data_IF_769344842770
#
_entry.id   IF_769344842770
#
_cell.length_a   1.000
_cell.length_b   1.000
_cell.length_c   1.000
_cell.angle_alpha   90.00
_cell.angle_beta   90.00
_cell.angle_gamma   90.00
#
_symmetry.space_group_name_H-M   'P 1'
#
loop_
_entity.id
_entity.type
_entity.pdbx_description
1 polymer ?
#
# COMPACT_ATOMS: atom_id res chain seq x y z
N UNK A 1 -14.29 -12.54 6.34
CA UNK A 1 -13.39 -13.41 5.86
C UNK A 1 -14.02 -14.76 6.72
N UNK A 2 -13.70 -16.02 5.78
CA UNK A 2 -14.66 -17.35 6.20
C UNK A 2 -13.27 -18.34 7.43
N UNK A 3 -14.01 -18.56 8.19
CA UNK A 3 -13.76 -19.25 9.58
C UNK A 3 -12.39 -20.41 9.06
N UNK A 4 -12.74 -20.40 7.96
CA UNK A 4 -11.59 -21.80 7.42
C UNK A 4 -10.86 -21.01 7.06
N UNK A 5 -10.45 -19.69 6.53
CA UNK A 5 -9.60 -19.03 5.91
C UNK A 5 -8.47 -18.46 6.87
N UNK A 6 -9.18 -18.31 8.47
CA UNK A 6 -8.58 -17.65 9.53
C UNK A 6 -7.67 -18.73 10.46
N UNK A 7 -8.65 -19.87 10.11
CA UNK A 7 -7.56 -21.11 10.44
C UNK A 7 -5.98 -21.42 9.67
N UNK A 8 -6.00 -21.28 8.65
CA UNK A 8 -4.96 -21.61 7.52
C UNK A 8 -4.52 -20.16 7.72
N UNK A 9 -5.24 -19.15 7.63
CA UNK A 9 -3.86 -18.15 8.63
C UNK A 9 -2.71 -18.21 9.34
N UNK A 10 -3.54 -18.56 10.26
CA UNK A 10 -2.86 -18.95 11.66
C UNK A 10 -1.77 -19.93 11.52
N UNK A 11 -1.97 -20.66 10.52
CA UNK A 11 -1.08 -21.77 10.49
C UNK A 11 -0.11 -21.35 9.99
N UNK A 12 0.05 -20.46 8.88
CA UNK A 12 1.04 -20.10 7.74
C UNK A 12 1.58 -18.96 8.56
N UNK A 13 0.82 -18.27 9.70
CA UNK A 13 1.39 -17.06 10.10
C UNK A 13 2.59 -18.21 11.43
N UNK A 14 1.57 -19.25 11.64
CA UNK A 14 2.80 -19.85 13.15
C UNK A 14 3.95 -20.51 12.79
N UNK A 15 3.59 -20.40 11.73
CA UNK A 15 5.21 -21.21 10.36
C UNK A 15 5.85 -20.36 9.98
N UNK A 16 5.31 -19.48 9.57
CA UNK A 16 6.17 -18.36 9.25
C UNK A 16 7.20 -17.34 10.67
N UNK A 17 6.46 -17.33 11.78
CA UNK A 17 6.43 -16.63 13.08
C UNK A 17 7.94 -17.72 13.55
N UNK A 18 7.35 -18.99 13.09
CA UNK A 18 8.54 -20.71 14.00
C UNK A 18 10.19 -20.12 13.02
N UNK A 19 9.37 -19.97 11.80
CA UNK A 19 10.95 -19.87 10.54
C UNK A 19 11.77 -18.49 10.95
N UNK A 20 10.96 -17.23 11.07
CA UNK A 20 11.37 -15.92 11.67
C UNK A 20 12.17 -16.36 12.66
N UNK A 21 11.56 -16.78 13.88
CA UNK A 21 12.12 -17.14 15.47
C UNK A 21 13.43 -17.81 15.37
N UNK A 22 13.70 -18.30 14.22
CA UNK A 22 14.44 -19.18 14.37
C UNK A 22 15.99 -18.38 13.46
N UNK A 23 15.36 -17.41 12.78
CA UNK A 23 16.38 -16.58 12.21
C UNK A 23 17.14 -15.42 13.12
N UNK A 24 18.65 -15.16 13.03
CA UNK A 24 18.94 -14.31 13.87
C UNK A 24 18.14 -12.82 13.68
N UNK A 25 17.79 -12.71 14.49
CA UNK A 25 16.91 -10.61 14.56
C UNK A 25 17.60 -10.02 14.51
N UNK A 26 19.02 -9.97 14.79
CA UNK A 26 20.38 -8.91 14.04
C UNK A 26 20.63 -8.87 12.56
N UNK A 27 20.25 -8.05 11.67
CA UNK A 27 20.67 -8.43 10.63
C UNK A 27 21.99 -7.98 10.33
N UNK A 28 22.67 -9.56 10.22
CA UNK A 28 23.94 -9.02 9.64
C UNK A 28 24.27 -8.46 8.42
N UNK A 29 24.72 -7.17 8.69
CA UNK A 29 25.26 -6.72 7.20
C UNK A 29 26.23 -7.85 6.08
N UNK A 30 25.83 -8.27 5.03
CA UNK A 30 26.62 -8.74 3.97
C UNK A 30 26.85 -8.01 3.06
N UNK A 31 27.79 -7.88 2.45
CA UNK A 31 28.13 -7.93 0.97
C UNK A 31 28.20 -8.55 -0.27
N UNK A 32 27.30 -9.05 -1.17
CA UNK A 32 27.14 -9.49 -2.29
C UNK A 32 28.71 -10.30 -2.71
N UNK A 33 29.31 -9.26 -3.34
CA UNK A 33 30.91 -9.47 -3.27
C UNK A 33 31.55 -10.13 -2.78
N UNK A 34 31.39 -10.46 -1.79
CA UNK A 34 32.30 -10.86 -0.21
C UNK A 34 31.08 -12.83 0.26
N UNK A 35 29.96 -12.91 -0.88
CA UNK A 35 29.30 -13.96 -0.05
C UNK A 35 28.79 -14.74 -0.98
N UNK A 36 28.64 -13.99 -2.20
CA UNK A 36 28.24 -14.83 -3.66
C UNK A 36 28.73 -15.46 -4.12
N UNK A 37 28.85 -16.59 -4.42
CA UNK A 37 29.04 -18.03 -4.85
C UNK A 37 29.13 -17.87 -6.52
N UNK A 38 30.29 -17.96 -7.06
CA UNK A 38 30.04 -17.93 -8.74
C UNK A 38 29.06 -19.15 -9.43
N UNK A 39 28.61 -20.21 -9.18
CA UNK A 39 27.87 -21.01 -9.26
C UNK A 39 26.46 -21.02 -9.30
N UNK A 40 25.69 -19.89 -7.86
CA UNK A 40 24.73 -19.02 -8.52
C UNK A 40 25.22 -17.90 -9.39
N UNK A 41 25.56 -17.38 -9.35
CA UNK A 41 25.96 -16.32 -10.45
C UNK A 41 25.85 -16.98 -11.75
N UNK A 42 26.01 -17.86 -12.08
CA UNK A 42 26.19 -18.86 -13.55
C UNK A 42 24.69 -19.30 -13.70
N UNK A 43 24.07 -20.10 -12.63
CA UNK A 43 22.85 -20.51 -12.55
C UNK A 43 21.70 -19.33 -13.09
N UNK A 44 22.31 -18.23 -12.27
CA UNK A 44 20.58 -16.99 -12.51
C UNK A 44 21.27 -16.40 -13.95
N UNK A 45 22.53 -16.11 -14.25
CA UNK A 45 22.50 -15.86 -15.86
C UNK A 45 22.45 -16.78 -16.96
N UNK A 46 22.55 -17.78 -16.85
CA UNK A 46 22.23 -18.92 -17.70
C UNK A 46 20.07 -19.06 -18.21
N UNK A 47 19.91 -18.85 -16.69
CA UNK A 47 18.63 -19.04 -16.18
C UNK A 47 17.63 -17.75 -17.14
N UNK A 48 17.90 -16.97 -16.75
CA UNK A 48 17.91 -15.42 -17.47
C UNK A 48 18.20 -15.19 -18.64
N UNK A 49 19.48 -15.71 -19.43
CA UNK A 49 19.33 -15.73 -20.67
C UNK A 49 18.36 -16.50 -21.21
N UNK A 50 18.11 -17.79 -20.85
CA UNK A 50 17.00 -18.55 -21.31
C UNK A 50 15.75 -18.22 -21.30
N UNK A 51 15.36 -17.50 -20.76
CA UNK A 51 13.85 -16.81 -20.42
C UNK A 51 13.90 -15.60 -21.42
N UNK A 52 14.71 -15.01 -21.63
CA UNK A 52 14.92 -13.57 -22.29
C UNK A 52 15.25 -14.23 -24.28
N UNK A 53 15.74 -15.07 -24.14
CA UNK A 53 16.10 -16.32 -25.81
C UNK A 53 14.41 -16.57 -26.23
N UNK A 54 14.03 -17.35 -25.13
CA UNK A 54 12.65 -18.01 -25.12
C UNK A 54 11.53 -17.75 -25.82
N UNK A 55 11.08 -16.02 -25.01
CA UNK A 55 9.39 -16.24 -25.52
C UNK A 55 10.11 -14.89 -26.54
N UNK A 56 8.90 -14.57 -27.03
CA UNK A 56 8.82 -14.15 -28.21
C UNK A 56 8.68 -12.40 -27.88
N UNK A 57 7.84 -12.28 -26.96
CA UNK A 57 7.90 -10.33 -26.58
C UNK A 57 9.46 -10.22 -25.98
N UNK A 58 10.56 -10.59 -25.68
CA UNK A 58 11.67 -10.13 -25.12
C UNK A 58 12.46 -9.96 -26.74
N UNK A 59 11.91 -10.16 -27.79
CA UNK A 59 12.72 -9.87 -29.14
C UNK A 59 13.02 -8.51 -29.20
N UNK A 60 12.46 -7.51 -28.50
CA UNK A 60 12.29 -6.06 -28.28
C UNK A 60 12.81 -5.49 -27.18
N UNK A 61 13.64 -5.99 -26.27
CA UNK A 61 14.05 -5.81 -25.10
C UNK A 61 15.57 -5.63 -25.40
N UNK A 62 16.07 -4.33 -25.13
CA UNK A 62 16.99 -4.14 -25.01
C UNK A 62 18.21 -4.95 -24.08
N UNK A 63 19.74 -5.01 -24.53
CA UNK A 63 20.40 -5.51 -23.56
C UNK A 63 20.69 -5.27 -22.23
N UNK A 64 20.36 -3.28 -21.82
CA UNK A 64 20.43 -2.80 -21.01
C UNK A 64 19.32 -2.98 -19.97
N UNK A 65 17.77 -3.36 -20.71
CA UNK A 65 16.45 -3.53 -20.29
C UNK A 65 16.30 -5.01 -19.38
N UNK A 66 17.18 -5.71 -20.45
CA UNK A 66 17.52 -7.30 -19.96
C UNK A 66 18.24 -7.48 -18.58
N UNK A 67 19.70 -6.66 -18.57
CA UNK A 67 20.11 -6.37 -17.22
C UNK A 67 19.34 -5.60 -15.88
N UNK A 68 18.75 -4.81 -15.91
CA UNK A 68 18.05 -4.76 -15.64
C UNK A 68 16.47 -5.26 -15.29
N UNK A 69 15.51 -6.25 -15.67
CA UNK A 69 14.52 -5.98 -15.61
C UNK A 69 14.42 -7.62 -15.63
N UNK A 70 15.26 -8.65 -15.95
CA UNK A 70 15.24 -10.04 -16.30
C UNK A 70 16.35 -10.61 -15.31
N UNK A 71 17.98 -9.87 -15.61
CA UNK A 71 18.76 -10.69 -15.24
C UNK A 71 19.22 -10.76 -13.73
N UNK A 72 18.41 -9.53 -12.92
CA UNK A 72 19.12 -9.33 -11.41
C UNK A 72 18.84 -10.45 -10.55
N UNK A 73 19.25 -11.50 -9.98
CA UNK A 73 19.88 -12.02 -9.28
C UNK A 73 18.44 -11.58 -7.71
N UNK A 74 18.84 -10.90 -7.54
CA UNK A 74 17.57 -10.07 -5.99
C UNK A 74 16.76 -9.30 -6.19
N UNK A 75 16.22 -8.39 -5.69
CA UNK A 75 15.18 -7.24 -5.50
C UNK A 75 15.75 -6.41 -4.68
N UNK A 76 16.30 -6.33 -4.01
CA UNK A 76 17.01 -5.46 -2.62
C UNK A 76 17.62 -5.61 -2.28
N UNK A 77 17.72 -6.15 -0.66
CA UNK A 77 18.49 -6.44 0.32
C UNK A 77 18.33 -7.57 1.04
N UNK A 78 17.21 -8.12 0.94
CA UNK A 78 16.95 -9.72 1.14
C UNK A 78 17.92 -10.78 1.43
N UNK A 79 17.62 -11.67 1.99
CA UNK A 79 18.80 -12.90 2.01
C UNK A 79 18.23 -13.45 0.20
N UNK A 80 19.71 -14.06 0.19
CA UNK A 80 19.79 -14.41 -1.06
C UNK A 80 19.76 -16.04 -0.97
N UNK A 81 18.71 -16.15 -2.09
CA UNK A 81 18.06 -17.85 -2.07
C UNK A 81 17.99 -18.52 -3.79
N UNK A 82 18.23 -20.00 -3.49
CA UNK A 82 17.95 -20.15 -4.54
C UNK A 82 16.57 -20.12 -5.67
N UNK A 83 15.72 -18.87 -5.99
CA UNK A 83 14.19 -18.97 -6.00
C UNK A 83 14.19 -19.24 -7.32
N UNK A 84 14.89 -18.15 -8.52
CA UNK A 84 14.44 -18.83 -9.77
C UNK A 84 14.29 -19.67 -10.37
N UNK A 85 14.51 -21.16 -9.82
CA UNK A 85 14.24 -22.32 -10.47
C UNK A 85 12.85 -22.87 -9.76
N UNK A 86 12.96 -22.64 -8.98
CA UNK A 86 11.32 -22.84 -8.14
C UNK A 86 10.04 -21.97 -8.96
N UNK A 87 10.66 -20.90 -9.27
CA UNK A 87 9.25 -20.27 -9.63
C UNK A 87 9.07 -20.46 -10.66
N UNK A 88 10.14 -20.48 -11.64
CA UNK A 88 10.56 -21.12 -13.52
C UNK A 88 9.70 -22.59 -13.47
N UNK A 89 10.20 -23.65 -12.73
CA UNK A 89 9.51 -24.90 -12.44
C UNK A 89 7.83 -24.58 -12.23
N UNK A 90 7.43 -23.72 -11.49
CA UNK A 90 5.95 -23.73 -11.30
C UNK A 90 5.08 -23.29 -12.19
N UNK A 91 5.62 -21.66 -12.61
CA UNK A 91 5.00 -20.73 -13.90
C UNK A 91 5.24 -21.02 -15.03
N UNK A 92 6.58 -21.12 -15.39
CA UNK A 92 7.19 -21.61 -17.15
C UNK A 92 5.82 -22.05 -17.86
N UNK A 93 5.22 -23.51 -17.43
CA UNK A 93 4.15 -24.07 -18.18
C UNK A 93 2.90 -23.57 -18.43
N UNK A 94 2.24 -22.57 -17.72
CA UNK A 94 1.88 -21.63 -18.02
C UNK A 94 1.62 -20.88 -19.45
N UNK A 95 2.88 -20.19 -19.79
CA UNK A 95 3.87 -19.61 -20.48
C UNK A 95 3.47 -20.19 -22.02
N UNK A 96 4.17 -21.40 -21.82
CA UNK A 96 4.96 -22.60 -22.75
C UNK A 96 3.32 -23.04 -23.58
N UNK A 97 2.01 -22.78 -22.62
CA UNK A 97 1.14 -23.14 -23.48
C UNK A 97 0.40 -21.91 -24.12
N UNK A 98 0.94 -20.31 -24.26
CA UNK A 98 0.78 -19.48 -24.72
C UNK A 98 1.31 -19.10 -25.54
N UNK A 99 0.33 -19.03 -26.93
CA UNK A 99 0.80 -18.93 -28.52
C UNK A 99 0.81 -17.49 -29.25
N UNK A 100 0.62 -16.85 -28.07
CA UNK A 100 0.90 -15.18 -28.22
C UNK A 100 2.28 -14.38 -28.30
N UNK A 101 2.17 -13.08 -28.30
CA UNK A 101 3.40 -12.48 -28.29
C UNK A 101 3.10 -11.22 -27.53
N UNK A 102 2.19 -10.90 -27.06
CA UNK A 102 1.65 -9.76 -25.98
C UNK A 102 2.05 -10.05 -24.76
N UNK A 103 3.21 -9.64 -24.00
CA UNK A 103 3.50 -9.46 -23.06
C UNK A 103 2.47 -9.27 -21.02
N UNK A 104 1.82 -8.13 -22.23
CA UNK A 104 0.78 -8.12 -20.88
C UNK A 104 -0.03 -9.22 -20.76
N UNK A 105 -0.56 -9.90 -21.88
CA UNK A 105 -1.53 -11.11 -21.38
C UNK A 105 -0.68 -12.16 -20.93
N UNK A 106 0.72 -11.73 -21.26
CA UNK A 106 1.45 -13.12 -20.52
C UNK A 106 1.53 -12.87 -19.37
N UNK A 107 1.40 -11.64 -18.87
CA UNK A 107 1.77 -11.22 -17.52
C UNK A 107 0.52 -11.52 -16.80
N UNK A 108 -0.86 -11.23 -17.64
CA UNK A 108 -1.89 -11.28 -16.90
C UNK A 108 -2.09 -13.07 -17.07
N UNK A 109 -1.66 -14.07 -17.75
CA UNK A 109 -1.53 -15.33 -17.31
C UNK A 109 -1.20 -15.54 -16.13
N UNK A 110 0.23 -14.81 -15.79
CA UNK A 110 0.74 -15.62 -14.71
C UNK A 110 -0.03 -14.92 -12.92
N UNK A 111 -0.67 -13.67 -13.86
CA UNK A 111 -1.35 -13.47 -12.33
C UNK A 111 -2.47 -13.85 -12.05
N UNK A 112 -2.77 -14.68 -13.18
CA UNK A 112 -4.41 -15.09 -12.58
C UNK A 112 -4.07 -16.91 -12.15
N UNK A 113 -2.82 -17.50 -12.50
CA UNK A 113 -2.12 -18.28 -11.53
C UNK A 113 -1.83 -18.22 -10.60
N UNK A 114 -1.14 -17.25 -10.09
CA UNK A 114 -0.07 -16.29 -8.90
C UNK A 114 -1.71 -16.36 -8.07
N UNK A 115 -3.02 -15.93 -8.04
CA UNK A 115 -3.95 -15.63 -7.31
C UNK A 115 -4.70 -17.03 -7.18
N UNK A 116 -4.39 -18.15 -7.19
CA UNK A 116 -5.07 -19.35 -7.06
C UNK A 116 -4.07 -19.86 -5.83
N UNK A 117 -3.02 -19.29 -5.83
CA UNK A 117 -2.43 -19.60 -4.44
C UNK A 117 -2.30 -18.20 -3.61
N UNK A 118 -3.20 -18.47 -2.67
CA UNK A 118 -3.84 -17.39 -2.11
C UNK A 118 -2.33 -16.58 -1.29
N UNK A 119 -2.50 -15.22 -1.06
CA UNK A 119 -1.46 -13.86 -0.11
C UNK A 119 -2.10 -14.11 0.96
N UNK A 120 -1.54 -13.83 1.69
CA UNK A 120 -2.57 -13.41 3.35
C UNK A 120 -1.89 -12.42 3.71
N UNK A 121 -2.60 -11.27 3.55
CA UNK A 121 -2.04 -9.78 3.77
C UNK A 121 -2.62 -9.24 4.80
N UNK A 122 -1.03 -9.18 5.95
CA UNK A 122 -0.85 -8.86 6.89
C UNK A 122 0.41 -7.87 7.20
N UNK A 123 -0.52 -6.06 8.03
CA UNK A 123 0.00 -5.37 7.70
C UNK A 123 0.80 -5.29 9.09
N UNK A 124 0.49 -5.94 10.31
CA UNK A 124 1.30 -5.70 11.50
C UNK A 124 1.93 -7.26 11.98
N UNK A 125 2.75 -7.63 10.72
CA UNK A 125 3.64 -8.71 11.24
C UNK A 125 4.75 -8.19 10.56
N UNK A 126 5.57 -7.69 11.30
CA UNK A 126 6.89 -6.74 10.96
C UNK A 126 7.76 -7.82 10.98
N UNK A 127 8.27 -8.40 9.76
CA UNK A 127 9.46 -9.16 9.19
C UNK A 127 10.19 -8.31 8.27
N UNK A 128 11.38 -9.03 8.54
CA UNK A 128 12.79 -8.05 6.86
C UNK A 128 12.53 -8.27 5.81
N UNK A 129 12.94 -7.81 5.14
CA UNK A 129 12.86 -8.55 3.79
C UNK A 129 13.29 -9.78 3.36
N UNK A 130 12.32 -10.30 3.01
CA UNK A 130 12.37 -12.04 2.92
C UNK A 130 12.66 -12.30 1.64
N UNK A 131 13.53 -13.59 1.29
CA UNK A 131 13.98 -13.99 -0.23
C UNK A 131 12.96 -14.94 -0.56
N UNK A 132 13.04 -15.17 -1.80
CA UNK A 132 12.25 -15.63 -2.53
C UNK A 132 11.80 -17.18 -2.46
N UNK A 133 12.57 -17.82 -1.51
CA UNK A 133 12.49 -18.95 -0.84
C UNK A 133 11.65 -18.89 0.17
N UNK A 134 11.56 -18.35 1.06
CA UNK A 134 10.48 -17.72 2.47
C UNK A 134 8.94 -17.53 1.17
N UNK A 135 9.06 -16.86 0.70
CA UNK A 135 7.73 -15.79 -0.30
C UNK A 135 6.98 -17.06 -1.02
N UNK A 136 8.06 -17.92 -1.93
CA UNK A 136 7.50 -19.02 -2.63
C UNK A 136 6.61 -19.79 -1.36
N UNK A 137 6.80 -20.11 -0.67
CA UNK A 137 6.44 -21.48 0.50
C UNK A 137 5.39 -20.52 1.06
N UNK A 138 5.34 -19.28 1.76
CA UNK A 138 4.67 -18.35 2.82
C UNK A 138 3.76 -17.92 2.44
N UNK A 139 3.73 -17.35 1.42
CA UNK A 139 2.83 -16.03 1.03
C UNK A 139 2.32 -15.45 1.62
N UNK A 140 3.26 -14.58 2.63
CA UNK A 140 2.24 -13.71 3.72
C UNK A 140 3.08 -12.35 3.70
N UNK A 141 2.81 -10.99 3.51
CA UNK A 141 3.38 -10.19 4.14
C UNK A 141 2.45 -8.69 3.73
N UNK A 142 2.91 -7.37 3.81
CA UNK A 142 2.25 -6.49 3.06
C UNK A 142 2.34 -6.33 1.80
N UNK A 143 2.13 -5.10 0.94
CA UNK A 143 2.28 -4.78 -0.37
C UNK A 143 3.24 -4.93 -0.77
N UNK A 144 4.79 -4.91 -0.27
CA UNK A 144 6.11 -5.33 -0.68
C UNK A 144 6.36 -6.57 -0.20
N UNK A 145 6.02 -7.26 -0.16
CA UNK A 145 6.08 -8.91 0.16
C UNK A 145 5.00 -9.75 -1.18
N UNK A 146 3.97 -8.89 -1.45
CA UNK A 146 3.43 -9.46 -2.22
C UNK A 146 3.39 -8.95 -3.89
N UNK A 147 4.65 -7.67 -4.08
CA UNK A 147 5.21 -7.28 -5.21
C UNK A 147 5.99 -8.07 -5.20
N UNK A 148 7.27 -8.22 -4.38
CA UNK A 148 8.25 -9.46 -4.54
C UNK A 148 7.99 -10.90 -4.87
N UNK A 149 6.87 -10.93 -4.67
CA UNK A 149 6.43 -12.42 -5.25
C UNK A 149 5.93 -11.85 -7.18
N UNK A 150 5.58 -11.44 -7.32
CA UNK A 150 5.10 -10.75 -8.24
C UNK A 150 6.13 -10.65 -9.24
N UNK A 151 7.57 -9.97 -8.38
CA UNK A 151 9.04 -9.69 -9.52
C UNK A 151 8.82 -11.27 -9.44
N UNK A 152 9.63 -11.93 -8.45
CA UNK A 152 9.89 -13.34 -8.67
C UNK A 152 9.52 -14.04 -9.54
N UNK A 153 8.30 -14.44 -9.73
CA UNK A 153 7.38 -14.82 -10.65
C UNK A 153 7.58 -14.48 -11.93
N UNK A 154 7.42 -13.22 -12.48
CA UNK A 154 7.25 -12.43 -13.92
C UNK A 154 8.47 -12.71 -14.14
N UNK A 155 10.01 -12.47 -13.40
CA UNK A 155 11.21 -12.22 -13.52
C UNK A 155 11.79 -13.59 -14.05
N UNK A 156 10.94 -14.91 -12.79
CA UNK A 156 11.69 -15.93 -13.43
C UNK A 156 11.30 -16.83 -15.02
N UNK A 157 9.97 -15.99 -15.68
CA UNK A 157 9.41 -16.57 -16.62
C UNK A 157 9.59 -15.33 -17.67
N UNK A 158 10.37 -14.56 -18.08
CA UNK A 158 11.00 -13.88 -18.72
C UNK A 158 9.90 -12.70 -19.14
N UNK A 159 8.96 -12.33 -18.24
CA UNK A 159 8.33 -11.19 -18.22
C UNK A 159 9.06 -10.18 -17.64
N UNK A 160 9.77 -8.70 -18.01
CA UNK A 160 10.13 -7.48 -17.52
C UNK A 160 9.51 -6.84 -16.36
N UNK A 161 9.84 -6.99 -15.78
CA UNK A 161 9.01 -5.95 -14.33
C UNK A 161 9.53 -5.48 -13.69
N UNK A 162 9.08 -4.43 -13.02
CA UNK A 162 9.46 -3.57 -11.75
C UNK A 162 8.33 -3.40 -10.89
N UNK A 163 9.04 -2.59 -9.45
CA UNK A 163 8.14 -1.86 -8.59
C UNK A 163 8.16 -0.64 -8.78
N UNK A 164 7.06 -0.45 -8.45
CA UNK A 164 6.53 1.50 -8.00
C UNK A 164 6.57 1.57 -7.06
N UNK A 165 6.68 2.76 -6.81
CA UNK A 165 6.14 3.23 -5.16
C UNK A 165 5.52 4.68 -5.22
N UNK A 166 4.64 5.16 -3.75
CA UNK A 166 4.77 6.39 -3.68
C UNK A 166 4.92 6.70 -2.13
N UNK A 167 5.68 6.94 -1.58
CA UNK A 167 5.99 7.85 -0.30
C UNK A 167 4.67 8.15 0.53
N UNK A 168 3.91 8.56 0.18
CA UNK A 168 2.90 8.84 1.05
C UNK A 168 1.08 9.72 0.33
N UNK A 169 0.49 8.53 0.87
CA UNK A 169 -0.61 9.63 0.24
C UNK A 169 -1.15 10.01 1.37
N UNK A 170 -2.28 11.45 0.90
CA UNK A 170 -2.33 11.99 1.68
C UNK A 170 -4.14 11.69 2.09
N UNK A 171 -5.08 10.66 1.21
CA UNK A 171 -6.08 10.12 1.41
C UNK A 171 -5.69 8.50 1.97
N UNK A 172 -4.80 7.93 1.60
CA UNK A 172 -4.50 6.63 2.31
C UNK A 172 -4.04 6.76 3.61
N UNK A 173 -3.24 7.33 4.12
CA UNK A 173 -2.26 7.93 5.19
C UNK A 173 -1.00 6.58 5.30
N UNK A 174 -0.34 6.06 4.07
CA UNK A 174 0.42 5.63 4.22
C UNK A 174 1.11 5.27 2.81
N UNK A 175 2.31 4.60 2.67
CA UNK A 175 3.18 4.35 1.62
C UNK A 175 2.43 3.08 0.83
N UNK A 176 2.42 3.30 -0.49
CA UNK A 176 2.01 1.74 -1.09
C UNK A 176 3.27 1.60 -1.84
N UNK A 177 3.45 -0.31 -2.48
CA UNK A 177 4.03 -0.10 -3.93
C UNK A 177 3.13 -1.36 -4.65
N UNK A 178 3.13 -0.96 -5.70
CA UNK A 178 2.74 -2.54 -6.97
C UNK A 178 3.85 -2.55 -7.65
N UNK A 179 3.45 -3.60 -8.48
CA UNK A 179 4.44 -3.73 -9.89
C UNK A 179 3.86 -2.95 -11.10
N UNK A 180 4.98 -3.18 -12.17
CA UNK A 180 4.73 -2.56 -12.79
C UNK A 180 5.16 -3.58 -14.27
N UNK A 181 4.71 -3.73 -15.34
CA UNK A 181 5.21 -4.93 -16.36
C UNK A 181 5.11 -3.62 -17.54
N UNK A 182 7.05 -3.95 -18.14
CA UNK A 182 7.26 -3.17 -19.18
C UNK A 182 6.85 -4.05 -20.53
N UNK A 183 5.87 -3.11 -21.24
CA UNK A 183 5.22 -3.56 -22.79
C UNK A 183 6.62 -3.24 -23.75
N UNK A 184 5.98 -3.87 -24.97
CA UNK A 184 7.50 -3.85 -26.04
C UNK A 184 7.00 -2.88 -26.80
N UNK A 185 6.67 -1.69 -26.25
CA UNK A 185 6.62 -0.59 -26.60
C UNK A 185 7.60 0.46 -25.60
N UNK A 186 8.11 0.22 -24.52
CA UNK A 186 8.67 0.61 -23.51
C UNK A 186 7.62 1.41 -22.08
N UNK A 187 6.50 1.15 -22.77
CA UNK A 187 5.27 1.66 -21.25
C UNK A 187 5.49 1.03 -20.11
N UNK A 188 5.01 1.38 -19.21
CA UNK A 188 4.99 -0.01 -17.74
C UNK A 188 3.52 0.48 -17.59
N UNK A 189 3.18 -0.57 -17.32
CA UNK A 189 1.67 -0.80 -16.52
C UNK A 189 1.41 -1.73 -15.68
N UNK A 190 0.88 -0.60 -15.09
CA UNK A 190 0.56 -1.54 -13.19
C UNK A 190 -0.23 -2.55 -13.31
N UNK A 191 0.30 -3.21 -12.44
CA UNK A 191 0.01 -4.22 -11.73
C UNK A 191 -0.17 -4.54 -10.08
N UNK A 192 -1.33 -5.31 -9.88
CA UNK A 192 -0.78 -5.87 -8.75
C UNK A 192 -1.66 -6.96 -8.35
N UNK A 193 -0.76 -8.41 -8.45
CA UNK A 193 -1.49 -9.39 -8.55
C UNK A 193 -2.52 -9.70 -7.82
N UNK A 194 -2.41 -9.59 -6.38
CA UNK A 194 -3.73 -10.08 -5.78
C UNK A 194 -4.51 -9.45 -6.24
N UNK A 195 -5.12 -7.84 -6.93
CA UNK A 195 -6.32 -7.16 -7.07
C UNK A 195 -6.33 -7.08 -8.32
N UNK A 196 -5.63 -6.40 -9.21
CA UNK A 196 -5.68 -6.35 -10.63
C UNK A 196 -4.91 -6.54 -11.49
N UNK A 197 -5.42 -6.77 -12.75
CA UNK A 197 -3.98 -7.35 -13.93
C UNK A 197 -3.84 -6.07 -14.61
N UNK A 198 -3.12 -6.36 -15.37
CA UNK A 198 -1.98 -5.21 -16.18
C UNK A 198 -3.24 -4.57 -17.30
N UNK A 199 -3.49 -4.00 -17.46
CA UNK A 199 -4.03 -2.89 -18.59
C UNK A 199 -3.44 -1.69 -19.59
N UNK A 200 -3.52 -1.70 -20.77
CA UNK A 200 -3.13 -0.48 -21.46
C UNK A 200 -4.12 0.54 -21.33
N UNK A 201 -5.80 0.28 -20.70
CA UNK A 201 -6.55 1.35 -20.49
C UNK A 201 -6.61 1.09 -19.23
N UNK A 202 -5.95 1.45 -18.19
CA UNK A 202 -6.32 1.20 -17.18
C UNK A 202 -6.64 2.87 -16.60
N UNK A 203 -7.30 3.02 -15.78
CA UNK A 203 -8.29 3.88 -15.14
C UNK A 203 -7.09 4.23 -13.79
N UNK A 204 -7.05 5.65 -13.24
CA UNK A 204 -6.76 5.93 -12.40
C UNK A 204 -7.48 5.05 -10.98
N UNK A 205 -6.79 4.85 -9.75
CA UNK A 205 -7.01 3.99 -9.13
C UNK A 205 -8.07 4.79 -8.20
N UNK A 206 -7.29 6.46 -8.08
CA UNK A 206 -8.06 7.02 -6.75
C UNK A 206 -7.22 7.64 -5.86
N UNK A 207 -6.45 7.37 -5.74
CA UNK A 207 -4.95 7.52 -4.99
C UNK A 207 -4.30 8.50 -5.09
N UNK A 208 -4.17 9.27 -4.68
CA UNK A 208 -3.50 10.30 -4.32
C UNK A 208 -2.34 10.23 -3.83
N UNK A 209 -1.09 10.39 -5.08
CA UNK A 209 0.33 9.41 -4.90
C UNK A 209 1.41 10.59 -4.80
N UNK A 210 0.59 12.10 -4.99
CA UNK A 210 2.11 13.20 -5.07
C UNK A 210 3.42 13.02 -6.13
N UNK A 211 3.61 12.31 -6.11
CA UNK A 211 4.87 11.60 -6.58
C UNK A 211 5.34 9.92 -6.69
N UNK A 212 5.78 9.43 -7.95
CA UNK A 212 5.72 8.60 -7.98
C UNK A 212 7.33 7.54 -8.20
N UNK A 213 7.83 6.60 -7.54
CA UNK A 213 9.45 6.67 -7.49
C UNK A 213 9.55 4.94 -8.12
N UNK A 214 10.23 4.56 -8.98
CA UNK A 214 10.86 2.67 -9.18
C UNK A 214 11.62 2.64 -8.76
N UNK A 215 11.89 1.40 -8.31
CA UNK A 215 13.22 0.47 -7.61
C UNK A 215 13.44 -0.03 -9.49
N UNK A 216 15.34 0.16 -9.30
CA UNK A 216 15.98 -0.36 -10.38
C UNK A 216 17.17 -1.08 -9.54
N UNK A 217 17.61 -2.06 -10.31
CA UNK A 217 18.54 -2.62 -9.67
C UNK A 217 19.76 -2.10 -10.00
N UNK A 218 20.10 -1.22 -10.91
CA UNK A 218 21.62 -0.56 -11.42
C UNK A 218 21.05 0.95 -10.79
N UNK A 219 22.68 1.31 -10.49
CA UNK A 219 22.17 2.23 -10.15
C UNK A 219 21.46 3.65 -11.16
N UNK A 220 20.66 4.23 -10.50
CA UNK A 220 20.12 5.81 -11.33
C UNK A 220 20.87 7.44 -10.90
N UNK A 221 21.11 7.50 -9.12
CA UNK A 221 21.59 8.60 -8.73
C UNK A 221 22.82 8.29 -7.88
N UNK A 222 23.76 9.06 -8.57
CA UNK A 222 25.04 9.18 -7.84
C UNK A 222 24.86 10.05 -6.41
N UNK A 223 25.22 9.30 -5.11
CA UNK A 223 25.17 10.47 -4.48
C UNK A 223 26.86 10.47 -3.34
N UNK A 224 26.92 11.18 -3.40
CA UNK A 224 28.24 11.24 -2.15
C UNK A 224 28.50 10.75 -1.03
N UNK A 225 28.85 10.28 -0.47
CA UNK A 225 29.27 9.53 0.83
C UNK A 225 28.44 10.56 2.12
N UNK A 226 28.87 11.83 1.87
CA UNK A 226 28.15 12.94 2.73
C UNK A 226 26.79 13.01 2.91
N UNK A 227 26.41 12.72 1.72
CA UNK A 227 24.90 12.55 1.16
C UNK A 227 23.75 11.58 1.56
N UNK A 228 24.48 10.42 1.43
CA UNK A 228 24.38 8.87 2.07
C UNK A 228 23.91 9.16 3.40
N UNK A 229 25.21 9.66 4.44
CA UNK A 229 25.36 9.53 5.58
C UNK A 229 24.55 10.69 6.26
N UNK A 230 24.23 11.61 5.52
CA UNK A 230 23.37 12.73 6.15
C UNK A 230 22.00 11.76 6.58
N UNK A 231 21.61 12.07 8.24
CA UNK A 231 20.30 11.06 8.30
C UNK A 231 19.78 11.97 8.26
N UNK A 232 19.72 13.82 8.33
CA UNK A 232 18.03 14.31 8.56
C UNK A 232 17.82 14.18 6.75
N UNK A 233 18.29 13.71 5.89
CA UNK A 233 17.58 13.58 4.26
C UNK A 233 16.95 11.72 4.64
N UNK A 234 15.91 12.21 4.52
CA UNK A 234 14.88 10.84 4.55
C UNK A 234 15.28 10.01 3.55
N UNK A 235 15.27 8.60 4.08
CA UNK A 235 16.28 7.43 3.45
C UNK A 235 15.57 7.16 1.94
N UNK A 236 14.51 7.36 1.68
CA UNK A 236 14.25 7.06 0.05
C UNK A 236 15.19 8.14 -0.68
N UNK A 237 15.50 9.44 -0.54
CA UNK A 237 15.99 10.37 -1.20
C UNK A 237 17.63 10.11 -0.85
N UNK A 238 17.92 9.08 0.27
CA UNK A 238 19.81 8.46 -0.15
C UNK A 238 19.82 7.21 -1.30
N UNK A 239 18.72 6.79 -1.48
CA UNK A 239 18.69 5.63 -1.94
C UNK A 239 19.37 5.93 -3.24
N UNK A 240 20.18 5.04 -4.09
CA UNK A 240 20.96 5.29 -5.70
C UNK A 240 20.31 4.48 -6.37
N UNK A 241 19.03 3.70 -6.13
CA UNK A 241 18.59 2.26 -6.89
C UNK A 241 17.25 2.78 -6.81
N UNK A 242 16.71 3.64 -6.93
CA UNK A 242 15.24 4.76 -7.43
C UNK A 242 15.49 5.81 -8.10
N UNK A 243 14.34 5.93 -9.36
CA UNK A 243 14.51 7.02 -10.09
C UNK A 243 12.99 7.84 -9.95
N UNK A 244 12.66 9.09 -9.99
CA UNK A 244 11.59 9.47 -10.49
C UNK A 244 10.74 9.18 -11.43
N UNK A 245 9.64 8.46 -11.50
CA UNK A 245 8.60 8.18 -12.99
C UNK A 245 7.29 8.80 -12.75
N UNK A 246 7.21 9.64 -12.13
CA UNK A 246 6.03 10.58 -11.74
C UNK A 246 5.43 11.16 -13.28
N UNK A 247 6.22 11.15 -14.01
CA UNK A 247 5.93 11.93 -15.99
C UNK A 247 5.05 10.87 -16.32
N UNK A 248 5.16 9.83 -16.04
CA UNK A 248 5.00 8.28 -16.51
C UNK A 248 3.34 8.08 -15.96
N UNK A 249 2.86 9.00 -14.99
CA UNK A 249 1.69 8.81 -14.34
C UNK A 249 0.68 10.02 -14.37
N UNK A 250 1.28 11.18 -14.22
CA UNK A 250 1.12 12.78 -14.11
C UNK A 250 1.64 13.63 -15.51
N UNK A 251 2.04 13.10 -16.44
CA UNK A 251 2.88 14.24 -17.18
C UNK A 251 3.86 15.26 -16.67
N UNK A 252 4.24 15.89 -17.34
CA UNK A 252 5.07 16.73 -17.13
C UNK A 252 4.90 18.29 -16.10
N UNK A 253 3.93 18.07 -14.74
CA UNK A 253 3.57 18.89 -14.25
C UNK A 253 4.80 19.19 -13.25
N UNK A 254 5.49 21.12 -13.74
CA UNK A 254 6.69 21.29 -13.38
C UNK A 254 6.03 22.64 -11.93
N UNK A 255 6.63 23.12 -10.62
CA UNK A 255 6.69 23.93 -9.78
C UNK A 255 8.01 24.76 -9.74
N UNK A 256 7.47 25.91 -9.86
CA UNK A 256 8.90 26.84 -8.93
C UNK A 256 8.59 27.58 -7.75
N UNK A 257 9.29 27.45 -6.89
CA UNK A 257 8.70 27.97 -5.44
C UNK A 257 10.23 28.95 -4.93
N UNK A 258 9.64 29.74 -4.93
CA UNK A 258 10.53 31.16 -4.29
C UNK A 258 11.11 30.22 -3.21
N UNK A 259 12.27 30.21 -2.28
CA UNK A 259 12.53 30.22 -1.15
C UNK A 259 13.53 30.96 -0.36
N UNK A 260 13.15 31.33 0.80
CA UNK A 260 13.22 32.91 1.41
C UNK A 260 14.70 32.42 2.39
N UNK A 261 14.84 30.83 2.96
CA UNK A 261 15.58 30.49 3.98
C UNK A 261 16.80 29.91 3.19
N UNK A 262 17.74 30.57 3.57
CA UNK A 262 19.60 30.05 2.81
C UNK A 262 19.59 28.57 3.20
N UNK A 263 19.63 27.58 2.13
CA UNK A 263 19.70 26.53 2.28
C UNK A 263 19.85 25.76 0.80
N UNK A 264 20.29 24.56 1.08
CA UNK A 264 21.24 24.16 -0.92
C UNK A 264 19.84 23.20 -0.93
N UNK A 265 19.15 22.73 -0.38
CA UNK A 265 17.83 22.21 -0.34
C UNK A 265 17.09 21.92 0.35
N UNK A 266 15.92 22.19 -0.82
CA UNK A 266 14.22 22.01 -0.38
C UNK A 266 13.75 20.68 -0.62
N UNK A 267 12.69 20.28 0.13
CA UNK A 267 12.15 19.83 0.02
C UNK A 267 10.21 19.38 -0.24
N UNK A 268 10.01 19.05 -0.81
CA UNK A 268 8.22 18.86 -1.13
C UNK A 268 7.61 18.03 -0.18
N UNK A 269 6.36 18.61 1.00
CA UNK A 269 5.88 18.01 1.84
C UNK A 269 4.39 17.63 1.46
N UNK A 270 3.98 16.91 1.65
CA UNK A 270 2.19 16.07 2.03
C UNK A 270 1.89 16.21 3.47
N UNK A 271 0.31 16.44 3.57
CA UNK A 271 -0.18 16.42 4.98
C UNK A 271 0.05 15.18 5.18
N UNK A 272 0.15 14.61 7.07
CA UNK A 272 -0.03 13.09 7.29
C UNK A 272 -0.39 13.41 8.83
N UNK A 273 -1.25 12.74 9.52
CA UNK A 273 -1.15 12.87 11.28
C UNK A 273 -0.02 13.51 11.43
N UNK A 274 0.70 12.96 11.33
CA UNK A 274 2.14 13.60 12.40
C UNK A 274 2.79 14.26 11.70
N UNK A 275 2.75 15.72 10.92
CA UNK A 275 3.04 16.50 10.34
C UNK A 275 3.29 16.41 8.69
N UNK A 276 4.31 16.82 8.41
CA UNK A 276 4.26 17.39 6.48
C UNK A 276 5.22 16.05 6.67
N UNK A 277 5.02 15.19 5.72
CA UNK A 277 6.24 14.12 5.38
C UNK A 277 6.53 14.56 3.73
N UNK A 278 7.96 14.64 3.64
CA UNK A 278 8.78 14.67 2.69
C UNK A 278 8.31 13.51 1.06
N UNK A 279 7.84 14.03 0.06
CA UNK A 279 7.75 13.13 -0.96
C UNK A 279 8.66 13.46 -2.36
N UNK A 280 9.34 14.70 -2.42
CA UNK A 280 10.14 14.99 -2.96
C UNK A 280 11.42 15.80 -2.75
N UNK A 281 12.78 16.25 -3.12
CA UNK A 281 13.81 16.89 -2.83
C UNK A 281 13.97 17.31 -4.24
N UNK A 282 14.63 18.94 -4.04
CA UNK A 282 15.30 19.39 -5.14
C UNK A 282 16.36 20.75 -4.83
N UNK A 283 17.76 20.65 -5.14
CA UNK A 283 18.75 22.07 -5.22
C UNK A 283 17.80 22.95 -5.43
N UNK A 284 18.38 24.40 -4.26
CA UNK A 284 17.94 25.65 -4.74
C UNK A 284 18.81 26.29 -5.28
N UNK A 285 18.49 26.76 -6.59
CA UNK A 285 19.13 27.27 -6.81
C UNK A 285 18.67 28.70 -7.50
N UNK A 286 20.06 29.50 -7.21
CA UNK A 286 19.37 31.04 -7.32
C UNK A 286 18.39 31.50 -6.16
N UNK A 287 17.86 30.65 -5.16
CA UNK A 287 16.54 31.07 -3.96
C UNK A 287 15.67 30.55 -4.88
N UNK A 288 15.86 29.88 -6.17
CA UNK A 288 14.31 28.72 -6.55
C UNK A 288 14.54 27.20 -6.37
N UNK A 289 13.54 26.22 -6.00
CA UNK A 289 13.53 25.07 -6.25
C UNK A 289 12.06 25.01 -7.36
N UNK A 290 12.92 24.33 -7.83
CA UNK A 290 11.87 23.49 -8.99
C UNK A 290 11.76 21.97 -8.73
N UNK A 291 10.38 21.59 -8.65
CA UNK A 291 9.67 20.29 -8.43
C UNK A 291 9.48 19.84 -9.97
N UNK A 292 9.88 18.80 -10.16
CA UNK A 292 9.09 18.17 -11.30
C UNK A 292 7.74 17.08 -11.32
N UNK A 293 6.80 17.36 -12.19
CA UNK A 293 6.24 16.11 -12.85
C UNK A 293 5.25 15.60 -11.32
N UNK A 294 4.64 17.02 -11.29
CA UNK A 294 4.06 16.61 -9.50
C UNK A 294 2.89 16.08 -10.08
N UNK A 295 1.63 15.26 -9.46
CA UNK A 295 0.23 15.00 -9.03
C UNK A 295 -0.36 16.47 -8.76
N UNK A 296 -1.12 16.89 -9.61
CA UNK A 296 -2.49 17.75 -9.72
C UNK A 296 -3.48 17.74 -8.41
N UNK A 297 -3.70 19.00 -7.81
CA UNK A 297 -4.87 19.00 -6.75
C UNK A 297 -4.63 18.05 -5.72
N UNK A 298 -3.51 18.23 -5.36
CA UNK A 298 -3.01 17.52 -4.18
C UNK A 298 -2.35 19.46 -3.19
N UNK A 299 -2.45 19.09 -2.37
CA UNK A 299 -2.20 20.00 -1.15
C UNK A 299 -0.43 19.71 -0.75
N UNK A 300 0.25 20.94 -0.91
CA UNK A 300 1.91 20.50 -0.85
C UNK A 300 2.06 21.86 0.01
N UNK A 301 3.42 21.40 0.62
CA UNK A 301 3.91 22.33 1.97
C UNK A 301 5.41 22.18 1.04
N UNK A 302 6.11 23.73 0.80
CA UNK A 302 7.57 23.53 0.62
C UNK A 302 8.22 23.33 2.03
N UNK A 303 9.17 22.90 2.11
CA UNK A 303 10.21 22.31 3.24
C UNK A 303 11.64 22.41 2.97
N UNK A 304 12.13 23.15 3.92
CA UNK A 304 13.65 22.95 3.91
C UNK A 304 14.47 22.44 4.74
N UNK A 305 15.77 22.21 4.84
CA UNK A 305 16.78 21.41 5.75
C UNK A 305 17.12 22.49 5.87
N UNK A 306 17.48 22.82 7.52
CA UNK A 306 18.37 23.72 8.19
C UNK A 306 18.73 23.18 9.48
N UNK A 307 20.05 23.03 9.98
CA UNK A 307 20.51 22.84 11.15
C UNK A 307 20.48 21.01 11.56
N UNK A 308 20.11 20.53 10.68
CA UNK A 308 19.98 18.86 10.48
C UNK A 308 18.29 18.60 11.11
N UNK A 309 17.31 19.94 10.74
CA UNK A 309 15.72 19.70 10.42
C UNK A 309 15.32 19.94 9.74
N UNK A 310 14.27 19.27 9.37
CA UNK A 310 13.26 19.19 8.10
C UNK A 310 11.75 20.47 8.79
N UNK A 311 11.54 21.71 8.00
CA UNK A 311 10.89 22.83 8.42
C UNK A 311 9.75 23.22 7.34
N UNK A 312 8.40 23.57 7.57
CA UNK A 312 8.17 23.80 6.74
C UNK A 312 8.53 25.55 6.34
N UNK A 313 8.20 25.51 4.86
CA UNK A 313 8.65 26.97 4.50
C UNK A 313 7.55 27.59 3.75
N UNK A 314 7.48 29.10 4.09
CA UNK A 314 6.33 29.60 3.23
C UNK A 314 4.50 29.45 3.93
N UNK A 315 3.68 29.14 2.73
CA UNK A 315 2.70 28.57 2.72
C UNK A 315 2.66 27.59 2.39
N UNK A 316 0.86 26.51 2.46
CA UNK A 316 0.49 25.34 1.43
C UNK A 316 0.25 25.74 0.82
N UNK A 317 0.24 25.19 -0.59
CA UNK A 317 -0.62 25.51 -1.77
C UNK A 317 -0.83 23.97 -3.15
N UNK A 318 -2.02 24.30 -3.42
CA UNK A 318 -2.69 23.31 -4.39
C UNK A 318 -2.11 23.80 -5.56
N UNK A 319 -1.73 23.08 -6.46
CA UNK A 319 -1.39 22.90 -7.95
C UNK A 319 -2.45 22.52 -8.74
N UNK A 320 -3.32 23.37 -9.92
CA UNK A 320 -4.14 23.00 -10.17
C UNK A 320 -3.65 22.01 -11.91
N UNK A 321 -2.69 22.20 -12.51
CA UNK A 321 -1.71 22.16 -13.24
C UNK A 321 -1.38 22.78 -14.03
N UNK A 322 -1.57 24.28 -14.04
CA UNK A 322 -1.52 25.72 -14.59
C UNK A 322 -0.87 26.56 -13.45
N UNK A 323 -1.64 27.03 -12.37
CA UNK A 323 -1.75 27.76 -11.42
C UNK A 323 -1.16 27.02 -9.97
N UNK A 324 0.08 27.80 -8.90
CA UNK A 324 -0.44 27.58 -7.36
C UNK A 324 -1.46 28.24 -6.53
N UNK A 325 -2.00 27.86 -5.66
CA UNK A 325 -3.18 28.64 -4.97
C UNK A 325 -2.74 28.18 -3.77
N UNK A 326 -1.83 29.45 -2.95
CA UNK A 326 -1.37 29.38 -1.37
C UNK A 326 -2.71 29.71 -0.45
N UNK A 327 -2.45 29.12 0.06
CA UNK A 327 -3.59 29.23 1.45
C UNK A 327 -2.86 30.11 2.58
N UNK A 328 -3.03 30.76 2.53
CA UNK A 328 -2.58 32.06 3.31
C UNK A 328 -3.23 32.42 4.95
N UNK A 329 -3.28 32.34 5.82
CA UNK A 329 -4.40 32.20 6.90
C UNK A 329 -4.00 34.19 7.25
N UNK A 330 -5.98 34.15 6.61
CA UNK A 330 -6.27 35.70 7.90
C UNK A 330 -6.29 35.43 8.66
N UNK A 331 -5.04 36.04 9.84
CA UNK A 331 -5.47 35.95 10.86
C UNK A 331 -6.57 37.36 11.48
N UNK A 332 -7.07 37.98 10.96
CA UNK A 332 -7.98 39.24 11.82
C UNK A 332 -9.26 38.56 11.82
N UNK A 333 -9.53 37.48 10.60
CA UNK A 333 -11.35 36.49 10.84
C UNK A 333 -10.98 34.99 11.63
N UNK A 334 -11.76 34.71 11.80
CA UNK A 334 -12.03 33.87 12.83
C UNK A 334 -13.19 32.86 12.79
N UNK A 335 -12.93 31.84 12.30
CA UNK A 335 -14.11 31.06 12.13
C UNK A 335 -14.11 29.58 13.17
N UNK A 336 -15.48 28.99 13.20
CA UNK A 336 -15.39 27.86 14.10
C UNK A 336 -16.57 26.62 13.28
N UNK A 337 -15.11 25.91 12.75
CA UNK A 337 -15.04 24.81 12.00
C UNK A 337 -15.46 23.26 12.63
N UNK A 338 -16.71 22.86 12.53
CA UNK A 338 -16.91 21.65 13.39
C UNK A 338 -16.24 20.54 12.72
N UNK A 339 -15.13 19.85 13.31
CA UNK A 339 -14.61 18.84 12.97
C UNK A 339 -14.88 17.28 13.39
N UNK A 340 -15.31 16.66 12.38
CA UNK A 340 -16.31 15.59 12.93
C UNK A 340 -15.22 14.59 12.65
N UNK A 341 -14.31 14.35 11.53
CA UNK A 341 -13.04 13.62 11.15
C UNK A 341 -12.18 13.87 11.01
N UNK A 342 -10.96 13.69 11.83
CA UNK A 342 -9.60 13.77 11.01
C UNK A 342 -9.04 13.55 9.23
N UNK A 343 -9.59 12.45 8.71
CA UNK A 343 -9.55 11.73 7.96
C UNK A 343 -11.51 11.43 7.03
N UNK A 344 -11.69 12.23 5.99
CA UNK A 344 -12.61 11.45 5.15
C UNK A 344 -12.20 9.93 4.50
N UNK A 345 -13.32 8.92 5.17
CA UNK A 345 -13.58 7.94 4.08
C UNK A 345 -13.56 8.27 2.73
N UNK A 346 -13.06 7.42 1.82
CA UNK A 346 -12.98 6.99 0.32
C UNK A 346 -14.76 6.48 0.01
N UNK A 347 -15.09 6.65 -1.02
CA UNK A 347 -16.07 6.07 -1.31
C UNK A 347 -15.97 4.96 -1.34
N UNK A 348 -15.01 3.96 -2.01
CA UNK A 348 -15.47 2.71 -2.12
C UNK A 348 -15.29 1.71 -0.85
N UNK A 349 -14.20 2.51 0.63
CA UNK A 349 -14.13 1.95 1.85
C UNK A 349 -15.75 1.92 2.19
N UNK A 350 -16.45 3.11 2.15
CA UNK A 350 -17.58 3.00 2.73
C UNK A 350 -18.55 2.50 2.01
N UNK A 351 -18.35 2.48 0.52
CA UNK A 351 -19.19 1.05 0.14
C UNK A 351 -19.02 -0.40 0.47
N UNK A 352 -17.49 -1.10 0.77
CA UNK A 352 -17.30 -1.81 1.10
C UNK A 352 -17.83 -1.94 2.92
N UNK A 353 -17.37 -1.41 3.48
CA UNK A 353 -18.48 -1.39 4.96
C UNK A 353 -20.17 -1.61 4.78
N UNK A 354 -20.18 -0.55 3.79
CA UNK A 354 -22.27 -0.80 3.85
C UNK A 354 -22.61 -2.42 3.41
N UNK A 355 -21.99 -2.68 2.40
CA UNK A 355 -21.69 -4.09 1.98
C UNK A 355 -21.83 -4.97 2.77
N UNK A 356 -21.03 -5.10 3.63
CA UNK A 356 -20.68 -5.86 5.10
C UNK A 356 -21.68 -5.61 5.44
N UNK A 357 -22.70 -4.94 5.62
CA UNK A 357 -23.83 -4.63 6.76
C UNK A 357 -24.87 -5.06 6.02
N UNK A 358 -24.98 -4.86 4.78
CA UNK A 358 -26.45 -5.20 4.30
C UNK A 358 -27.05 -6.79 4.65
N UNK A 359 -28.40 -6.34 5.26
CA UNK A 359 -28.95 -7.40 5.52
C UNK A 359 -28.53 -8.39 7.54
N UNK A 360 -27.49 -6.94 7.88
CA UNK A 360 -27.39 -7.81 9.73
C UNK A 360 -28.42 -7.66 10.22
N UNK A 361 -28.20 -8.61 11.18
CA UNK A 361 -29.97 -7.96 12.60
C UNK A 361 -29.41 -7.75 13.63
N UNK A 362 -30.29 -6.88 14.12
CA UNK A 362 -29.66 -6.36 15.22
C UNK A 362 -30.72 -6.87 16.06
N UNK A 363 -30.76 -7.92 17.50
CA UNK A 363 -31.63 -8.62 18.10
C UNK A 363 -31.78 -8.29 19.43
N UNK A 364 -32.92 -8.30 19.92
CA UNK A 364 -32.49 -7.83 21.49
C UNK A 364 -33.58 -9.07 22.19
N UNK A 365 -33.28 -9.60 23.33
CA UNK A 365 -33.59 -10.48 24.31
C UNK A 365 -33.14 -9.88 25.64
N UNK A 366 -34.19 -10.39 26.82
CA UNK A 366 -33.70 -10.78 28.34
C UNK A 366 -32.88 -12.25 28.65
N UNK A 367 -32.60 -12.35 28.44
CA UNK A 367 -31.84 -13.42 28.30
C UNK A 367 -30.28 -13.60 27.66
N UNK A 368 -29.57 -13.74 27.84
CA UNK A 368 -27.66 -13.73 27.30
C UNK A 368 -27.92 -14.70 26.11
N UNK A 369 -28.72 -15.56 26.58
CA UNK A 369 -28.52 -17.00 25.50
C UNK A 369 -29.25 -16.71 24.19
N UNK A 370 -29.67 -15.60 24.15
CA UNK A 370 -31.10 -15.30 23.19
C UNK A 370 -31.67 -16.56 22.60
N UNK A 371 -32.06 -17.05 23.46
CA UNK A 371 -33.51 -18.39 23.12
C UNK A 371 -34.86 -17.86 22.39
N UNK A 372 -35.38 -16.28 23.14
CA UNK A 372 -36.40 -15.86 22.27
C UNK A 372 -36.38 -14.48 22.20
N UNK A 373 -35.03 -14.14 21.12
CA UNK A 373 -34.70 -13.10 20.36
C UNK A 373 -35.69 -12.36 19.69
N UNK A 374 -36.32 -11.28 19.98
CA UNK A 374 -36.69 -10.17 19.16
C UNK A 374 -36.05 -9.84 17.99
N UNK A 375 -36.54 -9.62 16.59
CA UNK A 375 -35.72 -8.44 15.77
C UNK A 375 -35.91 -7.22 15.65
N UNK A 376 -34.94 -6.75 16.15
CA UNK A 376 -35.47 -5.18 15.96
C UNK A 376 -35.02 -4.24 14.63
N UNK A 377 -33.82 -4.43 14.11
CA UNK A 377 -33.33 -4.39 13.00
C UNK A 377 -33.11 -5.02 11.96
N UNK A 378 -33.11 -5.37 10.38
CA UNK A 378 -32.46 -5.60 9.78
C UNK A 378 -32.13 -4.38 9.20
N UNK A 379 -30.78 -4.59 8.80
CA UNK A 379 -30.46 -3.66 8.26
C UNK A 379 -30.36 -3.58 6.43
N UNK A 380 -30.90 -2.73 5.96
CA UNK A 380 -31.21 -2.19 4.56
C UNK A 380 -30.03 -2.60 3.69
N UNK A 381 -30.22 -2.82 2.00
CA UNK A 381 -29.50 -3.47 0.92
C UNK A 381 -29.11 -1.57 0.79
N UNK A 382 -29.25 -0.90 0.86
CA UNK A 382 -29.06 0.62 0.46
C UNK A 382 -28.60 1.02 1.87
N UNK A 383 -27.47 1.41 2.04
CA UNK A 383 -27.14 2.60 3.05
C UNK A 383 -26.08 3.22 2.60
N UNK A 384 -26.61 4.43 2.85
CA UNK A 384 -25.98 6.17 2.14
C UNK A 384 -25.26 6.65 3.56
N UNK A 385 -24.08 6.72 3.28
CA UNK A 385 -23.35 7.56 4.19
C UNK A 385 -22.63 6.80 5.06
N UNK A 386 -21.98 7.33 6.54
CA UNK A 386 -21.29 6.83 7.55
C UNK A 386 -21.79 6.73 8.80
N UNK A 387 -23.30 7.13 8.39
CA UNK A 387 -24.10 6.96 9.62
C UNK A 387 -25.70 6.77 8.92
N UNK A 388 -26.13 5.92 10.06
CA UNK A 388 -27.41 5.28 9.71
C UNK A 388 -28.07 5.09 11.05
N UNK A 389 -29.54 6.25 11.07
CA UNK A 389 -30.75 5.85 12.37
C UNK A 389 -31.92 5.19 12.00
N UNK A 390 -32.17 4.20 12.84
CA UNK A 390 -33.57 3.77 12.54
C UNK A 390 -34.40 3.97 13.77
N UNK A 391 -35.55 3.79 13.34
CA UNK A 391 -36.52 4.44 14.15
C UNK A 391 -37.08 3.45 14.48
N UNK A 392 -37.09 2.35 15.86
CA UNK A 392 -38.02 1.29 16.18
C UNK A 392 -39.37 1.62 16.28
N UNK A 393 -40.53 1.15 15.75
CA UNK A 393 -41.84 1.32 15.40
C UNK A 393 -42.32 0.99 16.51
N UNK A 394 -41.83 0.02 17.57
CA UNK A 394 -42.25 -0.71 18.74
C UNK A 394 -41.01 -1.00 19.50
N UNK A 395 -41.79 -0.29 21.16
CA UNK A 395 -40.86 -0.62 21.95
C UNK A 395 -40.76 -1.66 22.26
N UNK A 396 -39.61 -2.53 22.44
CA UNK A 396 -38.90 -3.49 22.85
C UNK A 396 -38.32 -3.61 24.16
N UNK A 397 -38.80 -4.32 25.29
CA UNK A 397 -38.40 -4.39 26.61
C UNK A 397 -37.23 -5.44 26.80
N UNK A 398 -35.76 -5.28 26.17
CA UNK A 398 -34.48 -6.11 26.44
C UNK A 398 -33.83 -5.71 27.26
N UNK A 399 -33.48 -6.86 27.93
CA UNK A 399 -31.93 -6.47 28.54
C UNK A 399 -30.39 -6.53 27.75
N UNK A 400 -30.48 -7.90 26.82
CA UNK A 400 -29.30 -7.79 25.90
C UNK A 400 -29.68 -7.67 24.54
N UNK A 401 -28.94 -7.08 23.91
CA UNK A 401 -29.04 -6.91 22.23
C UNK A 401 -27.57 -7.14 21.21
N UNK A 402 -27.91 -7.80 20.66
CA UNK A 402 -27.12 -8.80 20.09
C UNK A 402 -26.89 -8.10 18.20
N UNK A 403 -25.62 -7.80 17.93
CA UNK A 403 -26.00 -7.38 16.17
C UNK A 403 -25.51 -8.76 15.60
N UNK A 404 -25.37 -9.33 14.60
CA UNK A 404 -25.71 -10.84 13.69
C UNK A 404 -25.42 -10.21 12.29
N UNK A 405 -23.56 -10.58 11.51
CA UNK A 405 -23.50 -10.67 10.61
C UNK A 405 -23.98 -11.71 10.21
N UNK A 406 -24.57 -10.85 8.80
CA UNK A 406 -25.00 -11.80 7.31
C UNK A 406 -24.11 -12.85 7.08
N UNK A 407 -24.40 -14.39 6.86
CA UNK A 407 -23.55 -15.75 6.49
C UNK A 407 -22.76 -15.96 5.85
N UNK A 408 -21.29 -15.69 6.23
CA UNK A 408 -19.88 -15.38 5.63
C UNK A 408 -19.28 -13.72 4.88
N UNK A 409 -20.27 -12.57 5.95
CA UNK A 409 -19.88 -11.30 5.94
C UNK A 409 -19.10 -11.36 7.07
N UNK A 410 -18.15 -10.26 7.40
CA UNK A 410 -17.50 -9.72 8.55
C UNK A 410 -18.26 -8.29 9.14
N UNK A 411 -18.75 -7.77 9.89
CA UNK A 411 -19.16 -6.53 10.03
C UNK A 411 -18.20 -5.83 10.46
N UNK A 412 -17.62 -4.38 10.37
CA UNK A 412 -16.98 -3.42 10.84
C UNK A 412 -17.90 -2.13 10.89
N UNK A 413 -18.00 -2.13 12.16
CA UNK A 413 -18.69 -0.90 12.98
C UNK A 413 -18.13 -0.20 14.12
N UNK A 414 -17.95 1.01 13.61
CA UNK A 414 -17.41 2.40 14.32
C UNK A 414 -17.93 2.43 15.72
N UNK A 415 -19.37 2.57 15.43
CA UNK A 415 -19.99 2.58 17.19
C UNK A 415 -21.48 2.02 16.63
N UNK A 416 -22.10 2.16 18.37
CA UNK A 416 -23.72 1.46 17.68
C UNK A 416 -24.16 2.00 19.26
N UNK A 417 -25.02 2.82 19.01
CA UNK A 417 -25.42 3.83 20.05
C UNK A 417 -27.11 3.72 20.01
N UNK A 418 -27.54 3.16 20.93
CA UNK A 418 -29.02 3.37 21.21
C UNK A 418 -29.77 4.58 21.94
N UNK A 419 -30.66 4.87 21.94
CA UNK A 419 -32.02 5.93 22.49
C UNK A 419 -33.00 5.88 22.43
N UNK A 420 -33.73 6.21 24.02
CA UNK A 420 -35.18 5.72 24.35
C UNK A 420 -35.88 6.57 23.38
N UNK A 421 -37.49 6.45 23.94
CA UNK A 421 -38.14 7.39 23.52
C UNK A 421 -38.40 9.16 23.64
N UNK A 422 -37.38 9.14 24.70
CA UNK A 422 -37.25 10.66 25.09
C UNK A 422 -35.72 11.20 24.18
N UNK A 423 -35.47 10.85 23.34
CA UNK A 423 -34.08 10.55 22.38
C UNK A 423 -32.87 11.09 23.38
N UNK A 424 -33.02 10.05 24.80
CA UNK A 424 -32.14 10.10 26.00
C UNK A 424 -30.96 9.28 25.53
N UNK A 425 -29.68 8.97 25.79
CA UNK A 425 -28.63 7.84 24.96
C UNK A 425 -28.86 7.02 26.16
N UNK A 426 -28.96 5.71 25.91
CA UNK A 426 -29.03 4.69 26.57
C UNK A 426 -27.42 3.82 26.77
N UNK A 427 -27.03 3.79 27.99
CA UNK A 427 -25.51 3.57 28.42
C UNK A 427 -25.35 1.97 27.85
N UNK A 428 -24.42 1.66 26.93
CA UNK A 428 -24.43 -0.15 27.10
C UNK A 428 -23.03 -0.42 27.40
N UNK A 429 -23.11 -1.77 28.01
CA UNK A 429 -21.72 -2.69 28.36
C UNK A 429 -21.40 -3.78 27.23
N UNK A 430 -20.55 -3.36 26.49
CA UNK A 430 -19.89 -4.75 26.03
C UNK A 430 -19.43 -5.89 26.01
N UNK A 431 -20.44 -6.85 25.56
CA UNK A 431 -19.32 -7.99 26.37
C UNK A 431 -19.22 -9.20 24.76
N UNK A 432 -17.81 -9.47 24.68
CA UNK A 432 -17.61 -10.62 23.67
C UNK A 432 -18.05 -11.70 23.46
N UNK A 433 -18.49 -11.80 22.20
CA UNK A 433 -18.99 -13.45 21.95
C UNK A 433 -17.37 -14.05 22.17
N UNK A 434 -17.57 -15.49 22.46
CA UNK A 434 -16.14 -16.53 22.33
C UNK A 434 -15.69 -15.91 21.04
N UNK A 435 -15.36 -15.32 20.04
CA UNK A 435 -15.13 -15.59 18.18
C UNK A 435 -15.00 -13.65 18.93
N UNK A 436 -13.63 -13.07 19.48
CA UNK A 436 -13.76 -11.70 19.68
C UNK A 436 -12.89 -11.49 17.96
N UNK A 437 -13.44 -11.33 16.62
CA UNK A 437 -12.93 -10.36 15.74
C UNK A 437 -14.12 -9.62 15.86
N UNK A 438 -13.59 -8.48 15.68
CA UNK A 438 -13.79 -6.99 15.67
C UNK A 438 -14.99 -6.32 15.98
N UNK A 439 -14.70 -6.02 17.08
CA UNK A 439 -15.07 -4.63 17.49
C UNK A 439 -13.47 -3.94 17.42
N UNK A 440 -13.08 -3.54 16.49
CA UNK A 440 -11.94 -2.30 16.23
C UNK A 440 -12.95 -0.74 16.67
N UNK A 441 -13.00 -1.07 18.45
CA UNK A 441 -12.97 0.65 19.08
C UNK A 441 -12.06 1.10 18.45
N UNK A 442 -12.41 2.24 17.54
CA UNK A 442 -11.50 3.09 17.42
C UNK A 442 -11.76 4.20 18.77
N UNK A 443 -10.41 4.23 19.55
CA UNK A 443 -10.88 5.14 20.53
C UNK A 443 -11.87 6.14 20.71
N UNK A 444 -12.95 6.34 20.82
CA UNK A 444 -14.33 7.61 20.85
C UNK A 444 -13.07 8.85 20.91
N UNK A 445 -13.37 9.86 20.22
CA UNK A 445 -12.48 11.36 20.77
C UNK A 445 -13.37 11.67 22.38
N UNK A 446 -14.24 10.75 23.05
CA UNK A 446 -14.98 10.95 24.37
C UNK A 446 -14.15 10.28 25.19
N UNK A 447 -13.02 9.16 24.74
CA UNK A 447 -12.42 8.08 25.91
C UNK A 447 -11.73 9.27 26.37
N UNK A 448 -11.63 9.47 28.00
CA UNK A 448 -10.45 10.42 28.44
C UNK A 448 -9.17 10.14 28.82
N UNK A 449 -9.37 8.82 28.04
CA UNK A 449 -7.31 7.93 28.80
C UNK A 449 -6.90 7.98 27.39
N UNK A 450 -6.69 8.72 26.64
CA UNK A 450 -6.04 8.53 25.04
C UNK A 450 -5.31 10.18 24.94
N UNK A 451 -4.97 10.65 26.00
CA UNK A 451 -4.06 11.78 26.07
C UNK A 451 -3.22 11.56 26.28
#
# INVERSE_FOLDING_TARGET
MCIRDRNNTLIIESKAKKKWQSLNTIPLKRYDLQHIKADYLISNIDMAFHVWKKYPWNRSLSFEDFCEYLLPYRIGDEELTDWRDKFYKKYSPILDAYKGNDVVEACNLLIRELKKDKFFHNTDFSIPHMGGEFLFNYRLGACREGCDIGIYAMRACGIPTAIDRYIHSTVYQGSHTWNVVRDTTGHFLPFWYTVFEASRDMKDDGRRKGKVYRSFFGIQNHYTANEIQNKAIPTLFRDPFIKDVSANYFGENNVQIPIQSECDLAMLGVFSPKGWIAIDKTIVEKGVATFHNLETNIVFQPLVLQKGHIHPEGFPFVYDGKKMYYFIPDTTQWDTVPITRKFPLQPYQINYMNQNLHGAIIEGDKDIAFKHSTTLVITPDTIIGNRHSVLLNNPVKCRYIRLKAPKGKQIELAELSLYDSNNQYIPMKISHSPNPCLLYTSPSPRDPKTS
#
